data_IF_718524450622
#
_entry.id   IF_718524450622
#
_cell.length_a   1.000
_cell.length_b   1.000
_cell.length_c   1.000
_cell.angle_alpha   90.00
_cell.angle_beta   90.00
_cell.angle_gamma   90.00
#
_symmetry.space_group_name_H-M   'P 1'
#
loop_
_entity.id
_entity.type
_entity.pdbx_description
1 polymer ?
#
# COMPACT_ATOMS: atom_id res chain seq x y z
N UNK A 1 0.47 14.82 5.36
CA UNK A 1 -0.11 13.57 4.56
C UNK A 1 -1.62 14.21 4.73
N UNK A 2 -2.25 14.16 3.25
CA UNK A 2 -3.63 14.63 3.13
C UNK A 2 -4.26 13.34 3.90
N UNK A 3 -5.54 13.80 4.50
CA UNK A 3 -6.35 12.83 5.60
C UNK A 3 -6.90 11.54 4.35
N UNK A 4 -7.02 11.85 2.94
CA UNK A 4 -7.24 10.73 1.78
C UNK A 4 -6.50 9.64 1.74
N UNK A 5 -4.71 10.29 1.72
CA UNK A 5 -3.93 8.74 1.58
C UNK A 5 -3.80 8.00 2.56
N UNK A 6 -3.98 8.94 4.08
CA UNK A 6 -4.22 8.13 5.36
C UNK A 6 -5.17 7.02 5.29
N UNK A 7 -6.40 6.97 4.35
CA UNK A 7 -7.97 6.55 4.39
C UNK A 7 -7.61 5.20 3.60
N UNK A 8 -6.68 5.41 2.56
CA UNK A 8 -6.45 4.51 1.66
C UNK A 8 -5.48 3.52 1.91
N UNK A 9 -4.34 3.90 2.72
CA UNK A 9 -3.21 3.06 3.37
C UNK A 9 -3.84 1.93 4.29
N UNK A 10 -5.27 2.53 5.45
CA UNK A 10 -6.20 1.83 5.80
C UNK A 10 -6.31 0.95 5.19
N UNK A 11 -7.47 1.00 4.01
CA UNK A 11 -8.30 0.37 3.12
C UNK A 11 -7.06 -0.80 2.94
N UNK A 12 -5.89 -0.59 2.63
CA UNK A 12 -5.16 -2.23 2.16
C UNK A 12 -4.47 -2.49 3.32
N UNK A 13 -4.59 -2.60 4.92
CA UNK A 13 -4.32 -2.87 5.66
C UNK A 13 -5.51 -4.02 5.82
N UNK A 14 -6.82 -3.69 5.59
CA UNK A 14 -8.15 -4.04 5.66
C UNK A 14 -8.32 -5.26 4.51
N UNK A 15 -7.66 -4.67 3.68
CA UNK A 15 -7.65 -6.09 2.12
C UNK A 15 -6.85 -7.27 2.69
N UNK A 16 -5.19 -6.39 2.60
CA UNK A 16 -4.72 -7.46 3.77
C UNK A 16 -4.65 -8.49 4.64
N UNK A 17 -5.56 -7.96 5.61
CA UNK A 17 -5.70 -8.57 6.99
C UNK A 17 -4.37 -9.57 7.28
N UNK A 18 -4.74 -10.38 7.82
CA UNK A 18 -3.72 -11.15 8.76
C UNK A 18 -2.77 -12.02 7.97
N UNK A 19 -3.09 -11.87 6.84
CA UNK A 19 -2.40 -13.07 5.73
C UNK A 19 -1.19 -11.97 4.81
N UNK A 20 -1.51 -10.88 4.95
CA UNK A 20 -0.52 -9.88 4.08
C UNK A 20 -0.05 -8.66 5.26
N UNK A 21 0.68 -7.73 4.49
CA UNK A 21 1.80 -6.52 5.30
C UNK A 21 2.12 -5.58 4.25
N UNK A 22 2.18 -4.18 4.77
CA UNK A 22 2.36 -3.10 3.51
C UNK A 22 3.80 -2.49 4.31
N UNK A 23 4.87 -2.18 3.54
CA UNK A 23 6.05 -1.40 4.24
C UNK A 23 5.87 -0.22 3.16
N UNK A 24 5.32 0.76 3.99
CA UNK A 24 6.06 2.43 3.18
C UNK A 24 7.00 3.08 3.92
N UNK A 25 7.84 3.46 3.08
CA UNK A 25 9.03 3.86 3.56
C UNK A 25 9.15 5.57 2.62
N UNK A 26 10.21 6.19 2.72
CA UNK A 26 11.04 7.35 2.29
C UNK A 26 12.30 6.62 1.39
N UNK A 27 12.42 6.98 0.22
CA UNK A 27 13.81 6.36 -0.58
C UNK A 27 14.78 7.53 0.20
N UNK A 28 16.16 6.74 0.78
CA UNK A 28 17.25 7.80 1.39
C UNK A 28 18.28 8.57 0.04
N UNK A 29 17.87 8.11 -1.11
CA UNK A 29 18.82 8.71 -2.23
C UNK A 29 17.82 8.72 -2.87
N UNK A 30 16.64 9.02 -3.26
CA UNK A 30 15.85 9.58 -4.15
C UNK A 30 14.14 10.22 -3.57
N UNK A 31 14.44 11.20 -4.72
CA UNK A 31 12.82 12.09 -4.28
C UNK A 31 11.30 10.85 -4.32
N UNK A 32 11.51 9.73 -3.43
CA UNK A 32 10.03 8.78 -4.23
C UNK A 32 9.91 8.51 -2.83
N UNK A 33 8.98 7.43 -2.54
CA UNK A 33 8.22 6.93 -2.04
C UNK A 33 8.06 5.49 -2.09
N UNK A 34 8.47 4.42 -1.49
CA UNK A 34 8.75 2.88 -1.88
C UNK A 34 7.82 2.46 -0.71
N UNK A 35 6.61 1.64 -1.64
CA UNK A 35 5.62 0.80 -1.43
C UNK A 35 6.22 -0.74 -1.47
N UNK A 36 6.04 -1.05 -0.62
CA UNK A 36 5.75 -3.49 -0.35
C UNK A 36 4.82 -4.05 -0.07
N UNK A 37 4.06 -4.53 -0.62
CA UNK A 37 3.04 -5.61 -0.48
C UNK A 37 3.37 -6.56 -0.78
N UNK A 38 2.72 -7.90 0.12
CA UNK A 38 2.89 -8.94 0.52
C UNK A 38 1.80 -9.13 0.66
N UNK A 39 1.24 -10.57 0.23
CA UNK A 39 -0.36 -11.23 0.28
C UNK A 39 -0.32 -12.90 -0.25
N UNK A 40 -0.60 -13.66 -0.01
CA UNK A 40 -0.38 -15.20 -0.91
C UNK A 40 -1.42 -15.39 -2.07
N UNK A 41 -2.08 -13.95 -2.27
CA UNK A 41 -2.77 -14.40 -3.03
C UNK A 41 -2.75 -13.27 -4.35
N UNK A 42 -2.95 -12.95 -5.56
CA UNK A 42 -2.46 -12.25 -6.30
C UNK A 42 -3.32 -11.70 -6.53
N UNK A 43 -4.61 -11.90 -6.44
CA UNK A 43 -5.96 -11.14 -6.82
C UNK A 43 -6.19 -10.54 -5.59
N UNK A 44 -5.89 -10.41 -4.24
CA UNK A 44 -5.91 -9.77 -3.39
C UNK A 44 -4.68 -8.15 -3.34
N UNK A 45 -3.17 -9.10 -4.00
CA UNK A 45 -2.21 -7.95 -4.18
C UNK A 45 -2.82 -6.98 -5.34
N UNK A 46 -3.31 -7.53 -6.51
CA UNK A 46 -4.07 -7.07 -7.64
C UNK A 46 -4.86 -5.84 -7.01
N UNK A 47 -5.71 -6.18 -6.35
CA UNK A 47 -7.01 -5.03 -5.43
C UNK A 47 -6.06 -4.11 -4.57
N UNK A 48 -5.33 -4.28 -4.00
CA UNK A 48 -4.52 -3.24 -2.97
C UNK A 48 -3.24 -2.73 -3.97
N UNK A 49 -2.40 -3.10 -4.90
CA UNK A 49 -1.80 -2.09 -6.56
C UNK A 49 -3.09 -0.56 -6.76
N UNK A 50 -4.53 -1.20 -7.30
CA UNK A 50 -5.06 -0.37 -7.04
C UNK A 50 -5.78 0.67 -6.55
N UNK A 51 -5.39 0.60 -5.40
CA UNK A 51 -6.25 1.38 -4.21
C UNK A 51 -5.04 2.47 -4.34
N UNK A 52 -3.39 1.97 -4.02
CA UNK A 52 -2.68 2.43 -3.93
C UNK A 52 -2.08 3.44 -4.95
N UNK A 53 -2.14 2.80 -6.22
CA UNK A 53 -2.30 4.09 -7.17
C UNK A 53 -3.12 4.65 -7.70
N UNK A 54 -4.24 4.78 -7.17
CA UNK A 54 -5.10 6.31 -6.74
C UNK A 54 -4.71 7.35 -5.61
N UNK A 55 -3.21 6.73 -4.82
CA UNK A 55 -2.70 7.91 -4.32
C UNK A 55 -1.61 8.95 -4.83
N UNK A 56 -1.23 8.61 -5.40
CA UNK A 56 0.13 8.89 -6.26
C UNK A 56 -0.58 9.39 -8.18
#
# INVERSE_FOLDING_TARGET
MDKNNFTNFKKVEEILNEDGRILVRESGTQPLIRILIEHRSESILSKAKEIINNII
#
